data_IF_171647995782
#
_entry.id   IF_171647995782
#
_cell.length_a   1.000
_cell.length_b   1.000
_cell.length_c   1.000
_cell.angle_alpha   90.00
_cell.angle_beta   90.00
_cell.angle_gamma   90.00
#
_symmetry.space_group_name_H-M   'P 1'
#
loop_
_entity.id
_entity.type
_entity.pdbx_description
1 polymer ?
#
# COMPACT_ATOMS: atom_id res chain seq x y z
N UNK A 1 5.62 27.40 -8.22
CA UNK A 1 4.61 26.00 -8.19
C UNK A 1 3.87 26.12 -6.80
N UNK A 2 2.72 26.74 -6.28
CA UNK A 2 1.65 27.32 -5.16
C UNK A 2 0.94 25.46 -5.10
N UNK A 3 1.13 25.04 -4.22
CA UNK A 3 0.14 23.95 -4.19
C UNK A 3 -0.93 24.14 -3.90
N UNK A 4 -2.23 23.72 -4.62
CA UNK A 4 -3.42 24.62 -4.93
C UNK A 4 -4.09 23.90 -3.54
N UNK A 5 -4.54 23.00 -3.22
CA UNK A 5 -4.95 22.36 -1.66
C UNK A 5 -4.38 22.79 -0.89
N UNK A 6 -3.01 22.38 -0.13
CA UNK A 6 -2.18 22.15 0.83
C UNK A 6 -3.12 23.47 2.08
N UNK A 7 -3.44 24.64 1.60
CA UNK A 7 -3.76 25.56 2.54
C UNK A 7 -5.04 25.20 3.11
N UNK A 8 -5.88 24.58 2.15
CA UNK A 8 -7.04 24.22 2.50
C UNK A 8 -7.58 22.94 3.65
N UNK A 9 -6.37 22.32 2.95
CA UNK A 9 -6.35 20.76 4.15
C UNK A 9 -5.65 21.32 5.33
N UNK A 10 -4.67 22.45 5.70
CA UNK A 10 -4.32 22.77 6.90
C UNK A 10 -5.01 22.86 7.42
N UNK A 11 -6.18 24.04 7.07
CA UNK A 11 -7.36 24.43 7.74
C UNK A 11 -8.21 23.29 8.26
N UNK A 12 -8.88 22.39 7.41
CA UNK A 12 -9.21 21.02 8.22
C UNK A 12 -8.33 20.49 9.04
N UNK A 13 -6.87 20.48 9.25
CA UNK A 13 -5.98 19.97 10.52
C UNK A 13 -7.15 20.67 11.61
N UNK A 14 -6.37 22.08 11.27
CA UNK A 14 -6.93 22.73 12.44
C UNK A 14 -8.10 22.33 13.29
N UNK A 15 -9.22 22.92 12.84
CA UNK A 15 -10.92 21.99 12.70
C UNK A 15 -10.80 20.88 13.46
N UNK A 16 -9.67 19.79 12.90
CA UNK A 16 -9.91 18.57 13.19
C UNK A 16 -9.02 18.67 14.77
N UNK A 17 -8.07 19.05 14.91
CA UNK A 17 -7.54 19.27 16.52
C UNK A 17 -8.47 19.91 17.13
N UNK A 18 -8.87 21.06 17.32
CA UNK A 18 -9.52 21.96 18.36
C UNK A 18 -10.86 20.62 18.74
N UNK A 19 -11.19 19.72 17.91
CA UNK A 19 -12.56 18.64 18.17
C UNK A 19 -11.66 17.60 19.29
N UNK A 20 -12.12 17.75 20.63
CA UNK A 20 -12.15 16.63 21.67
C UNK A 20 -12.68 15.53 21.42
N UNK A 21 -13.55 15.36 20.58
CA UNK A 21 -14.10 14.27 20.97
C UNK A 21 -14.48 13.81 19.21
N UNK A 22 -15.50 13.68 18.85
CA UNK A 22 -16.00 13.92 17.52
C UNK A 22 -15.72 14.91 16.58
N UNK A 23 -15.25 14.49 15.55
CA UNK A 23 -15.27 15.97 14.37
C UNK A 23 -16.42 16.34 14.00
N UNK A 24 -15.99 17.78 14.34
CA UNK A 24 -17.09 18.27 14.01
C UNK A 24 -17.57 18.16 12.41
N UNK A 25 -19.21 18.22 11.90
CA UNK A 25 -19.73 17.62 11.01
C UNK A 25 -19.64 18.38 9.72
N UNK A 26 -19.00 19.89 10.01
CA UNK A 26 -18.57 20.77 9.21
C UNK A 26 -16.99 20.21 8.71
N UNK A 27 -16.17 20.16 9.44
CA UNK A 27 -14.68 20.11 9.65
C UNK A 27 -15.01 18.22 8.22
N UNK A 28 -15.73 17.84 8.66
CA UNK A 28 -15.62 16.25 7.70
C UNK A 28 -16.46 16.69 6.56
N UNK A 29 -17.26 17.39 6.38
CA UNK A 29 -18.25 18.01 4.79
C UNK A 29 -16.83 18.55 4.16
N UNK A 30 -16.28 19.64 4.30
CA UNK A 30 -15.34 20.29 4.31
C UNK A 30 -13.81 19.36 3.39
N UNK A 31 -13.54 18.60 4.86
CA UNK A 31 -12.81 17.39 3.94
C UNK A 31 -13.41 16.24 2.59
N UNK A 32 -15.04 16.13 2.79
CA UNK A 32 -14.92 15.23 1.84
C UNK A 32 -15.29 15.93 0.14
N UNK A 33 -15.93 17.26 0.53
CA UNK A 33 -15.65 18.51 -1.02
C UNK A 33 -13.99 18.41 -0.72
N UNK A 34 -13.30 18.85 -0.43
CA UNK A 34 -11.56 18.66 -0.25
C UNK A 34 -11.41 17.54 -1.54
N UNK A 35 -11.87 16.25 -1.00
CA UNK A 35 -11.42 14.84 -1.67
C UNK A 35 -11.93 14.78 -3.20
N UNK A 36 -13.46 15.29 -3.52
CA UNK A 36 -14.64 15.52 -4.21
C UNK A 36 -13.25 16.29 -5.64
N UNK A 37 -13.33 17.29 -4.88
CA UNK A 37 -12.40 18.10 -5.74
C UNK A 37 -11.02 17.57 -6.39
N UNK A 38 -10.36 17.80 -5.57
CA UNK A 38 -9.15 16.66 -5.98
C UNK A 38 -9.60 15.65 -6.98
N UNK A 39 -10.42 14.79 -6.90
CA UNK A 39 -10.70 13.78 -7.64
C UNK A 39 -10.21 14.15 -9.32
N UNK A 40 -11.20 15.42 -9.17
CA UNK A 40 -10.75 15.87 -10.89
C UNK A 40 -9.94 16.50 -11.45
N UNK A 41 -8.72 16.97 -10.31
CA UNK A 41 -7.95 17.50 -11.02
C UNK A 41 -6.57 16.59 -10.83
N UNK A 42 -5.25 17.06 -11.31
CA UNK A 42 -3.77 16.88 -11.19
C UNK A 42 -3.82 17.03 -9.43
N UNK A 43 -3.31 15.83 -8.96
CA UNK A 43 -3.07 16.30 -7.55
C UNK A 43 -1.05 16.24 -7.27
N UNK A 44 -0.50 16.79 -6.77
CA UNK A 44 1.23 16.83 -6.09
C UNK A 44 0.84 15.29 -4.91
N UNK A 45 1.72 14.73 -4.81
CA UNK A 45 2.39 14.27 -3.73
C UNK A 45 2.10 14.09 -2.22
N UNK A 46 2.61 15.92 -2.33
CA UNK A 46 2.84 16.31 -0.52
C UNK A 46 0.54 16.48 -0.26
N UNK A 47 -0.02 16.44 -1.62
CA UNK A 47 -1.07 17.11 -1.17
C UNK A 47 -2.04 15.60 -0.51
N UNK A 48 -1.64 14.66 -2.02
CA UNK A 48 -2.26 13.69 -1.27
C UNK A 48 -1.59 12.37 -0.19
N UNK A 49 -0.72 13.03 0.10
CA UNK A 49 -0.30 12.40 1.45
C UNK A 49 -0.51 13.12 2.82
N UNK A 50 -0.75 14.22 2.63
CA UNK A 50 -1.94 15.07 3.70
C UNK A 50 -2.96 14.59 3.53
N UNK A 51 -3.94 14.93 2.59
CA UNK A 51 -5.51 13.97 2.24
C UNK A 51 -5.51 12.64 3.24
N UNK A 52 -4.66 11.59 2.55
CA UNK A 52 -4.87 10.20 3.27
C UNK A 52 -4.47 9.78 5.34
N UNK A 53 -3.75 11.17 5.42
CA UNK A 53 -3.10 11.25 6.76
C UNK A 53 -4.64 12.14 7.06
N UNK A 54 -5.29 12.81 6.80
CA UNK A 54 -6.57 13.67 7.57
C UNK A 54 -7.42 12.00 7.77
N UNK A 55 -7.95 11.63 6.49
CA UNK A 55 -8.55 10.31 6.49
C UNK A 55 -8.05 9.50 7.68
N UNK A 56 -6.78 8.98 7.71
CA UNK A 56 -6.20 8.14 8.87
C UNK A 56 -6.66 8.17 10.06
N UNK A 57 -6.34 10.02 10.24
CA UNK A 57 -7.31 10.39 11.45
C UNK A 57 -8.74 9.91 11.91
N UNK A 58 -9.35 10.32 10.87
CA UNK A 58 -10.46 10.15 10.60
C UNK A 58 -11.23 8.49 11.46
N UNK A 59 -10.28 7.67 10.48
CA UNK A 59 -10.32 6.02 10.37
C UNK A 59 -9.96 5.55 12.30
N UNK A 60 -9.02 6.44 12.22
CA UNK A 60 -8.11 6.25 14.03
C UNK A 60 -9.37 6.10 14.98
N UNK A 61 -10.16 7.48 14.83
CA UNK A 61 -11.44 8.23 15.68
C UNK A 61 -12.74 6.96 15.44
N UNK A 62 -12.86 6.65 14.27
CA UNK A 62 -13.99 5.62 14.35
C UNK A 62 -13.82 3.69 14.40
N UNK A 63 -12.56 4.14 14.99
CA UNK A 63 -11.46 2.19 14.95
C UNK A 63 -11.81 1.10 14.09
N UNK A 64 -12.03 1.85 13.08
CA UNK A 64 -11.85 1.44 11.78
C UNK A 64 -10.19 1.27 11.48
N UNK A 65 -9.84 0.28 11.81
CA UNK A 65 -8.68 -0.28 11.41
C UNK A 65 -8.18 -0.65 10.26
N UNK A 66 -9.41 -1.55 9.41
CA UNK A 66 -8.67 -1.74 8.18
C UNK A 66 -8.68 -0.55 6.73
N UNK A 67 -9.64 0.19 7.46
CA UNK A 67 -9.23 2.25 6.45
C UNK A 67 -8.02 2.59 7.11
N UNK A 68 -7.90 2.21 8.15
CA UNK A 68 -6.58 3.00 8.75
C UNK A 68 -5.38 2.28 8.12
N UNK A 69 -5.25 1.10 7.66
CA UNK A 69 -4.31 0.26 7.50
C UNK A 69 -4.17 0.31 5.81
N UNK A 70 -5.42 0.33 5.11
CA UNK A 70 -5.45 0.90 3.75
C UNK A 70 -4.61 2.26 3.47
N UNK A 71 -5.07 3.06 4.52
CA UNK A 71 -4.49 4.80 4.52
C UNK A 71 -3.07 4.64 4.30
N UNK A 72 -2.44 4.06 5.61
CA UNK A 72 -1.12 3.76 5.73
C UNK A 72 -0.41 3.19 4.69
N UNK A 73 -0.35 2.07 4.08
CA UNK A 73 0.22 1.36 3.12
C UNK A 73 0.19 2.28 1.42
N UNK A 74 -1.31 2.90 1.83
CA UNK A 74 -0.95 3.74 0.41
C UNK A 74 0.16 5.04 0.15
N UNK A 75 -0.48 5.39 1.50
CA UNK A 75 0.98 6.78 1.87
C UNK A 75 2.63 6.43 1.87
N UNK A 76 2.59 4.72 2.27
CA UNK A 76 3.60 4.26 2.26
C UNK A 76 3.98 4.13 0.38
N UNK A 77 3.33 3.70 -0.12
CA UNK A 77 3.88 3.51 -1.37
C UNK A 77 4.26 4.80 -2.33
N UNK A 78 3.17 6.10 -1.94
CA UNK A 78 3.79 7.06 -2.60
C UNK A 78 5.11 7.50 -2.04
N UNK A 79 5.19 7.43 -0.78
CA UNK A 79 6.62 7.89 -0.38
C UNK A 79 7.76 6.92 -0.36
N UNK A 80 7.23 5.68 -1.23
CA UNK A 80 8.68 5.15 -1.61
C UNK A 80 8.97 5.38 -2.89
N UNK A 81 7.73 5.43 -4.15
CA UNK A 81 7.69 6.14 -5.05
C UNK A 81 8.58 7.50 -5.22
N UNK A 82 8.21 8.29 -4.68
CA UNK A 82 8.88 9.49 -4.40
C UNK A 82 10.58 9.26 -4.02
N UNK A 83 11.21 8.31 -3.39
CA UNK A 83 12.11 8.22 -3.49
C UNK A 83 13.08 7.51 -4.70
N UNK A 84 12.06 6.74 -5.55
CA UNK A 84 12.71 5.79 -6.88
C UNK A 84 11.97 6.38 -8.01
N UNK A 85 12.52 6.98 -8.92
CA UNK A 85 11.91 7.38 -10.34
C UNK A 85 11.13 6.55 -11.11
N UNK A 86 11.78 5.31 -11.33
CA UNK A 86 11.47 3.70 -11.54
C UNK A 86 9.74 3.72 -10.99
N UNK A 87 9.29 4.07 -9.97
CA UNK A 87 8.12 3.94 -9.30
C UNK A 87 7.37 4.85 -9.21
N UNK A 88 7.70 6.18 -9.27
CA UNK A 88 6.85 7.17 -9.69
C UNK A 88 5.99 7.23 -10.32
N UNK A 89 7.34 6.63 -12.05
CA UNK A 89 6.47 6.36 -13.25
C UNK A 89 5.14 5.67 -13.62
N UNK A 90 5.31 4.94 -12.49
CA UNK A 90 3.78 4.07 -12.19
C UNK A 90 2.98 4.88 -12.11
N UNK A 91 2.75 6.42 -11.27
CA UNK A 91 1.70 6.82 -11.19
C UNK A 91 1.42 8.02 -11.95
N UNK A 92 0.47 7.98 -12.97
CA UNK A 92 0.08 8.81 -13.94
C UNK A 92 -1.03 9.89 -13.38
N UNK A 93 -1.80 10.21 -12.03
CA UNK A 93 -2.24 11.10 -12.08
C UNK A 93 -2.03 11.54 -10.66
N UNK A 94 -0.70 11.32 -10.35
CA UNK A 94 0.27 11.72 -9.13
C UNK A 94 1.63 12.34 -9.72
N UNK A 95 1.78 13.85 -9.52
CA UNK A 95 2.60 15.10 -9.91
C UNK A 95 3.50 14.74 -8.70
N UNK A 96 4.91 14.19 -8.59
CA UNK A 96 6.02 13.79 -7.64
C UNK A 96 6.72 15.55 -7.39
N UNK A 97 6.90 16.02 -6.11
CA UNK A 97 7.50 16.91 -5.97
C UNK A 97 8.46 16.82 -4.90
N UNK A 98 9.78 17.56 -4.78
CA UNK A 98 10.97 17.05 -4.08
C UNK A 98 10.99 17.79 -2.89
N UNK A 99 9.59 18.81 -2.35
CA UNK A 99 8.82 19.26 -1.75
C UNK A 99 9.39 18.74 -0.31
N UNK A 100 9.73 18.89 0.98
CA UNK A 100 9.84 17.92 1.79
C UNK A 100 8.44 17.99 3.02
N UNK A 101 7.75 16.43 3.27
CA UNK A 101 6.52 16.40 3.71
C UNK A 101 6.33 17.11 4.74
N UNK A 102 5.15 17.86 5.49
CA UNK A 102 4.57 18.46 6.46
C UNK A 102 5.43 17.26 7.80
N UNK A 103 5.17 18.11 8.95
CA UNK A 103 6.09 17.47 10.09
C UNK A 103 4.35 16.79 10.91
N UNK A 104 3.12 17.11 10.58
CA UNK A 104 2.15 16.07 10.81
C UNK A 104 2.02 14.81 10.15
N UNK A 105 2.05 15.04 8.35
CA UNK A 105 2.05 13.81 7.70
C UNK A 105 3.63 12.75 8.22
N UNK A 106 4.64 12.75 8.56
CA UNK A 106 6.24 12.76 8.81
C UNK A 106 5.89 12.09 10.32
N UNK A 107 5.01 12.87 11.53
CA UNK A 107 5.30 11.85 12.72
C UNK A 107 3.79 10.51 12.85
N UNK A 108 2.65 11.10 11.56
CA UNK A 108 1.69 9.70 11.47
C UNK A 108 2.42 8.82 10.86
N UNK A 109 3.08 8.74 9.75
CA UNK A 109 3.73 8.13 9.31
C UNK A 109 5.21 7.03 10.00
N UNK A 110 5.97 7.74 10.72
CA UNK A 110 6.64 7.19 12.10
C UNK A 110 5.96 6.41 13.16
N UNK A 111 4.85 6.94 13.60
CA UNK A 111 3.68 6.30 14.28
C UNK A 111 3.74 4.41 14.13
N UNK A 112 3.10 4.54 12.83
CA UNK A 112 3.11 3.12 12.12
C UNK A 112 3.43 2.41 11.65
N UNK A 113 4.25 1.07 11.94
CA UNK A 113 5.37 0.14 11.68
C UNK A 113 5.69 -0.09 10.24
N UNK A 114 6.36 -0.32 9.75
CA UNK A 114 6.73 -0.37 7.78
C UNK A 114 5.59 -1.49 7.47
N UNK A 115 4.83 -1.44 7.11
CA UNK A 115 3.57 -2.70 6.80
C UNK A 115 4.13 -3.47 5.85
N UNK A 116 3.97 -2.18 4.44
CA UNK A 116 4.90 -3.01 3.12
C UNK A 116 6.06 -4.02 3.10
N UNK A 117 7.23 -3.60 4.21
CA UNK A 117 8.74 -4.78 4.27
C UNK A 117 8.15 -5.68 5.23
N UNK A 118 7.30 -5.42 6.33
CA UNK A 118 6.70 -6.35 7.53
C UNK A 118 5.99 -7.13 6.55
N UNK A 119 5.07 -7.07 5.59
CA UNK A 119 4.87 -7.99 4.70
C UNK A 119 4.92 -8.35 3.64
N UNK A 120 6.25 -8.25 3.22
CA UNK A 120 7.03 -8.66 2.08
C UNK A 120 8.04 -10.11 2.55
N UNK A 121 8.38 -9.64 4.04
CA UNK A 121 9.19 -10.41 4.45
C UNK A 121 8.71 -11.61 5.07
N UNK A 122 7.01 -11.52 5.79
CA UNK A 122 6.30 -12.44 5.92
C UNK A 122 5.38 -13.26 4.34
N UNK A 123 5.67 -12.80 3.73
CA UNK A 123 4.74 -13.33 2.87
C UNK A 123 6.10 -14.01 1.88
N UNK A 124 7.27 -13.40 2.04
CA UNK A 124 8.38 -14.36 1.52
C UNK A 124 9.03 -15.71 2.26
N UNK A 125 8.65 -15.77 3.39
CA UNK A 125 8.81 -16.87 4.75
C UNK A 125 7.69 -18.03 4.43
N UNK A 126 6.78 -17.14 3.98
CA UNK A 126 5.41 -18.56 4.35
C UNK A 126 5.42 -18.98 3.11
N UNK A 127 5.76 -18.47 1.74
CA UNK A 127 5.78 -19.00 -0.04
C UNK A 127 6.80 -19.97 0.28
N UNK A 128 8.01 -19.84 0.84
CA UNK A 128 8.94 -20.56 0.69
C UNK A 128 8.62 -21.93 1.52
N UNK A 129 8.67 -21.39 2.47
CA UNK A 129 7.89 -22.54 3.48
C UNK A 129 7.05 -23.62 2.97
N UNK A 130 5.58 -22.86 2.18
CA UNK A 130 4.59 -23.99 1.31
C UNK A 130 5.38 -24.81 0.24
N UNK A 131 6.61 -23.49 -0.56
CA UNK A 131 7.07 -24.16 -1.92
C UNK A 131 8.31 -25.43 -1.39
N UNK A 132 8.70 -25.52 -0.74
CA UNK A 132 9.53 -26.35 0.18
C UNK A 132 9.03 -27.28 0.71
N UNK A 133 7.43 -27.00 1.26
CA UNK A 133 6.39 -28.35 1.45
C UNK A 133 5.89 -29.54 0.14
N UNK A 134 5.81 -28.47 -0.50
CA UNK A 134 5.44 -28.72 -1.77
C UNK A 134 6.34 -29.89 -2.51
N UNK A 135 7.94 -29.36 -2.56
CA UNK A 135 8.79 -30.12 -3.11
C UNK A 135 8.92 -31.35 -2.12
N UNK A 136 9.73 -31.27 -1.00
CA UNK A 136 9.62 -32.97 -0.28
C UNK A 136 8.45 -33.22 -0.54
N UNK A 137 7.28 -33.12 -0.08
CA UNK A 137 6.22 -34.30 -0.88
C UNK A 137 6.08 -34.62 -2.57
N UNK A 138 6.48 -34.05 -3.57
CA UNK A 138 6.57 -33.67 -4.82
C UNK A 138 7.81 -35.10 -5.27
N UNK A 139 9.03 -34.92 -4.25
CA UNK A 139 10.41 -35.70 -4.48
C UNK A 139 10.25 -37.36 -4.06
N UNK A 140 9.39 -37.93 -2.98
CA UNK A 140 8.85 -38.37 -2.61
C UNK A 140 7.91 -39.77 -3.87
N UNK A 141 7.11 -39.29 -4.74
CA UNK A 141 6.22 -40.44 -5.63
C UNK A 141 7.17 -40.02 -6.76
N UNK A 142 8.13 -38.83 -6.68
CA UNK A 142 9.13 -39.01 -8.50
C UNK A 142 9.66 -40.07 -8.43
N UNK A 143 10.52 -40.23 -7.47
CA UNK A 143 11.23 -41.46 -6.80
C UNK A 143 11.39 -42.47 -7.12
N UNK A 144 9.84 -43.02 -6.18
CA UNK A 144 9.42 -44.54 -6.24
C UNK A 144 8.58 -44.89 -8.03
N UNK A 145 7.95 -43.69 -8.54
CA UNK A 145 7.39 -43.91 -9.71
C UNK A 145 8.27 -43.84 -11.29
N UNK A 146 9.49 -42.98 -11.06
CA UNK A 146 9.98 -42.91 -12.69
C UNK A 146 11.50 -43.86 -12.15
N UNK A 147 11.46 -44.52 -11.38
CA UNK A 147 13.01 -45.50 -11.00
C UNK A 147 13.88 -44.66 -11.75
N UNK A 148 13.90 -43.56 -11.79
CA UNK A 148 15.10 -42.55 -12.15
C UNK A 148 16.53 -42.69 -10.60
N UNK A 149 17.50 -42.74 -11.06
CA UNK A 149 18.42 -42.00 -9.81
C UNK A 149 17.80 -40.83 -9.27
N UNK A 150 18.15 -41.04 -7.84
CA UNK A 150 17.54 -39.93 -7.05
C UNK A 150 18.46 -38.40 -7.23
N UNK A 151 19.52 -38.75 -7.69
CA UNK A 151 20.70 -37.33 -7.79
C UNK A 151 19.44 -36.66 -9.02
N UNK A 152 19.28 -37.48 -10.06
CA UNK A 152 18.68 -36.73 -11.37
C UNK A 152 17.23 -36.18 -10.93
N UNK A 153 16.32 -36.91 -10.84
CA UNK A 153 14.94 -36.59 -9.71
C UNK A 153 15.46 -34.81 -8.66
N UNK A 154 16.44 -35.26 -7.73
CA UNK A 154 16.95 -34.69 -6.99
C UNK A 154 17.05 -32.83 -7.78
N UNK A 155 17.93 -32.66 -8.55
CA UNK A 155 18.63 -31.82 -9.32
C UNK A 155 17.79 -31.27 -10.36
N UNK A 156 16.72 -31.63 -10.82
CA UNK A 156 15.67 -31.27 -12.00
C UNK A 156 14.78 -30.67 -11.11
N UNK A 157 14.49 -31.07 -9.94
CA UNK A 157 13.53 -30.33 -9.02
C UNK A 157 13.99 -29.53 -8.27
N UNK A 158 14.95 -29.18 -7.87
CA UNK A 158 16.30 -28.04 -6.98
C UNK A 158 16.06 -26.83 -8.08
N UNK A 159 16.82 -27.23 -9.27
CA UNK A 159 16.04 -26.40 -10.86
C UNK A 159 14.84 -25.68 -10.72
N UNK A 160 13.92 -26.45 -11.06
CA UNK A 160 12.25 -26.16 -10.82
C UNK A 160 12.10 -25.48 -10.15
N UNK A 161 12.76 -25.46 -8.53
CA UNK A 161 12.02 -24.73 -7.21
C UNK A 161 13.09 -23.73 -7.22
N UNK A 162 14.36 -23.50 -7.15
CA UNK A 162 15.00 -22.33 -7.58
C UNK A 162 14.28 -21.30 -8.98
N UNK A 163 13.75 -21.98 -9.82
CA UNK A 163 12.72 -20.88 -10.50
C UNK A 163 11.84 -20.56 -10.73
N UNK A 164 10.80 -21.47 -10.11
CA UNK A 164 10.02 -21.08 -8.95
C UNK A 164 9.70 -19.69 -8.18
N UNK A 165 10.76 -20.04 -7.65
CA UNK A 165 10.99 -19.37 -5.69
C UNK A 165 11.61 -17.79 -6.60
N UNK A 166 12.44 -17.27 -7.97
CA UNK A 166 12.79 -16.42 -8.71
C UNK A 166 11.42 -15.92 -8.55
N UNK A 167 10.31 -16.38 -9.66
CA UNK A 167 9.54 -16.10 -10.71
C UNK A 167 8.55 -15.66 -9.43
N UNK A 168 8.33 -16.24 -8.14
CA UNK A 168 7.09 -15.95 -7.35
C UNK A 168 7.58 -14.33 -6.78
N UNK A 169 8.86 -14.26 -6.68
CA UNK A 169 9.13 -12.96 -5.32
C UNK A 169 9.34 -12.18 -6.80
N UNK A 170 10.09 -12.09 -8.13
CA UNK A 170 9.62 -10.87 -8.80
C UNK A 170 8.36 -10.77 -9.07
N UNK A 171 7.42 -11.10 -8.98
CA UNK A 171 6.11 -10.97 -9.66
C UNK A 171 4.81 -11.40 -8.89
N UNK A 172 5.41 -12.00 -7.76
CA UNK A 172 4.06 -12.06 -7.03
C UNK A 172 4.08 -11.72 -6.11
N UNK A 173 4.75 -10.54 -5.36
CA UNK A 173 4.80 -9.28 -4.37
C UNK A 173 3.82 -8.21 -4.79
N UNK A 174 4.11 -8.15 -5.96
CA UNK A 174 3.61 -6.47 -6.93
C UNK A 174 1.56 -7.67 -6.75
N UNK A 175 1.66 -8.21 -7.09
CA UNK A 175 0.05 -9.16 -7.11
C UNK A 175 -0.80 -9.08 -5.32
N UNK A 176 0.14 -9.59 -4.78
CA UNK A 176 -0.21 -9.31 -3.30
C UNK A 176 -0.58 -8.41 -3.03
N UNK A 177 0.29 -7.04 -2.67
CA UNK A 177 0.30 -5.97 -2.34
C UNK A 177 -1.13 -5.58 -3.24
N UNK A 178 -1.39 -5.43 -4.34
CA UNK A 178 -2.21 -5.57 -5.05
C UNK A 178 -3.83 -5.62 -4.92
N UNK A 179 -4.01 -7.59 -4.16
CA UNK A 179 -5.12 -7.66 -3.91
C UNK A 179 -5.53 -7.40 -2.52
N UNK A 180 -4.43 -7.45 -1.62
CA UNK A 180 -4.48 -6.72 0.09
C UNK A 180 -5.27 -5.20 -0.31
N UNK A 181 -4.98 -4.53 -0.94
CA UNK A 181 -5.07 -3.04 -0.93
C UNK A 181 -6.54 -3.01 -1.75
N UNK A 182 -7.07 -3.97 -2.47
CA UNK A 182 -8.26 -3.94 -2.92
C UNK A 182 -9.06 -4.87 -2.37
N UNK A 183 -8.91 -5.48 -0.71
CA UNK A 183 -9.66 -6.29 0.06
C UNK A 183 -10.12 -5.09 1.08
N UNK A 184 -9.06 -4.10 1.21
CA UNK A 184 -8.88 -3.02 2.45
C UNK A 184 -9.65 -2.24 1.66
N UNK A 185 -9.46 -1.70 0.35
CA UNK A 185 -10.41 -0.57 -0.21
C UNK A 185 -12.27 -0.39 0.04
N UNK A 186 -12.77 -1.85 0.55
CA UNK A 186 -14.36 -2.01 0.96
C UNK A 186 -14.87 -1.61 1.90
N UNK A 187 -13.62 -1.36 3.22
CA UNK A 187 -13.56 -0.86 4.47
C UNK A 187 -13.34 0.93 4.13
N UNK A 188 -13.23 1.38 3.15
CA UNK A 188 -13.24 3.27 2.54
C UNK A 188 -14.14 3.75 2.12
N UNK A 189 -13.86 4.83 2.94
CA UNK A 189 -15.43 5.90 2.36
C UNK A 189 -15.21 6.09 0.60
N UNK A 190 -16.67 5.90 0.12
CA UNK A 190 -16.88 5.63 -1.51
C UNK A 190 -16.15 6.89 -1.88
N UNK A 191 -15.74 8.34 -1.67
CA UNK A 191 -15.07 9.29 -2.32
C UNK A 191 -13.83 9.02 -2.12
N UNK A 192 -12.87 8.77 -1.14
CA UNK A 192 -11.95 8.18 -0.94
C UNK A 192 -11.45 7.25 -1.70
N UNK A 193 -11.87 6.24 -1.51
CA UNK A 193 -12.17 5.40 -3.11
C UNK A 193 -11.88 5.35 -4.54
N UNK A 194 -12.77 6.62 -4.82
CA UNK A 194 -12.92 6.69 -5.93
C UNK A 194 -11.94 8.02 -6.45
N UNK A 195 -11.66 8.77 -5.41
CA UNK A 195 -10.34 9.74 -5.60
C UNK A 195 -8.81 8.55 -6.10
N UNK A 196 -8.68 7.86 -5.19
CA UNK A 196 -7.51 6.37 -4.96
C UNK A 196 -7.92 5.79 -6.25
N UNK A 197 -8.47 5.21 -6.86
CA UNK A 197 -9.16 4.88 -8.13
C UNK A 197 -8.89 5.48 -9.02
N UNK A 198 -8.36 7.16 -9.35
CA UNK A 198 -8.54 7.53 -10.23
C UNK A 198 -7.05 7.92 -10.90
N UNK A 199 -6.37 8.34 -9.29
CA UNK A 199 -4.90 8.76 -9.29
C UNK A 199 -4.46 7.82 -9.07
N UNK A 200 -4.35 6.86 -9.23
CA UNK A 200 -3.52 5.65 -8.79
C UNK A 200 -4.07 4.21 -9.75
N UNK A 201 -4.45 4.41 -11.05
CA UNK A 201 -4.31 3.82 -11.95
C UNK A 201 -3.51 3.25 -12.44
N UNK A 202 -2.87 1.83 -11.91
CA UNK A 202 -0.92 1.64 -12.23
C UNK A 202 -1.35 1.40 -14.20
#
# INVERSE_FOLDING_TARGET
MTQPYMGALKQVERLMQDSLGVYSQNSMNQLHDLCVQMSQDTIYDVDYLKLMELYGRKYRKEKNEDALRYVVMRMQQVTLARKNPKSAAKYKGIVFTDKPLDSFTKAFLQEFPLLLHTYEERYKVRILQMATFVFVILLIPLVLLFHLSFLIIWLLLLLLFGIFVYYTFKYGYESIVKDQIQDLIQSVDPTLKKLDQMQMSQ
#
